data_IF_877539259522
#
_entry.id   IF_877539259522
#
_cell.length_a   1.000
_cell.length_b   1.000
_cell.length_c   1.000
_cell.angle_alpha   90.00
_cell.angle_beta   90.00
_cell.angle_gamma   90.00
#
_symmetry.space_group_name_H-M   'P 1'
#
loop_
_entity.id
_entity.type
_entity.pdbx_description
1 polymer ?
#
# COMPACT_ATOMS: atom_id res chain seq x y z
N UNK A 1 0.80 21.04 -3.78
CA UNK A 1 0.02 20.49 -2.98
C UNK A 1 -0.91 19.31 -3.17
N UNK A 2 -2.04 19.39 -4.51
CA UNK A 2 -2.74 18.58 -4.66
C UNK A 2 -2.33 17.43 -5.09
N UNK A 3 -1.37 17.26 -6.16
CA UNK A 3 -0.60 15.95 -6.90
C UNK A 3 -0.08 15.13 -5.91
N UNK A 4 0.81 15.86 -4.99
CA UNK A 4 1.96 14.20 -3.79
C UNK A 4 0.73 14.17 -2.99
N UNK A 5 -0.63 14.53 -2.59
CA UNK A 5 -1.50 13.70 -1.76
C UNK A 5 -2.40 12.19 -2.77
N UNK A 6 -2.17 12.89 -3.70
CA UNK A 6 -2.99 11.83 -4.90
C UNK A 6 -2.19 10.83 -5.23
N UNK A 7 -1.01 11.05 -5.32
CA UNK A 7 -0.05 9.83 -5.65
C UNK A 7 0.72 9.42 -4.51
N UNK A 8 0.49 9.85 -3.18
CA UNK A 8 0.91 9.51 -1.43
C UNK A 8 -0.08 8.02 -1.61
N UNK A 9 -1.90 8.51 -2.09
CA UNK A 9 -2.67 8.06 -1.56
C UNK A 9 -2.80 6.38 -2.84
N UNK A 10 -2.35 6.85 -4.25
CA UNK A 10 -2.17 5.69 -4.59
C UNK A 10 -0.95 5.22 -4.58
N UNK A 11 0.01 5.36 -4.02
CA UNK A 11 1.28 4.45 -3.61
C UNK A 11 0.39 3.90 -2.38
N UNK A 12 -0.43 4.09 -1.41
CA UNK A 12 -0.78 3.12 -0.14
C UNK A 12 -2.08 2.54 -0.89
N UNK A 13 -3.01 2.99 -1.82
CA UNK A 13 -4.24 2.00 -1.87
C UNK A 13 -4.22 0.33 -2.13
N UNK A 14 -2.68 -0.36 -2.89
CA UNK A 14 -2.80 -1.45 -3.48
C UNK A 14 -2.38 -2.07 -1.33
N UNK A 15 -1.96 -1.38 -0.84
CA UNK A 15 -1.70 -2.29 0.45
C UNK A 15 -2.57 -2.37 1.32
N UNK A 16 -3.53 -1.11 1.59
CA UNK A 16 -4.28 -0.93 2.03
C UNK A 16 -5.59 -1.58 1.99
N UNK A 17 -5.73 -1.72 0.52
CA UNK A 17 -6.85 -2.50 -0.08
C UNK A 17 -6.62 -3.99 0.17
N UNK A 18 -5.29 -4.70 0.33
CA UNK A 18 -5.04 -5.72 1.01
C UNK A 18 -4.99 -6.05 2.55
N UNK A 19 -4.72 -5.03 2.82
CA UNK A 19 -4.62 -5.53 4.52
C UNK A 19 -6.67 -5.44 4.90
N UNK A 20 -7.55 -4.21 4.61
CA UNK A 20 -9.11 -4.27 4.26
C UNK A 20 -9.31 -5.85 3.74
N UNK A 21 -9.19 -6.15 2.98
CA UNK A 21 -9.57 -7.72 2.50
C UNK A 21 -9.43 -8.61 3.34
N UNK A 22 -8.24 -8.67 4.10
CA UNK A 22 -7.71 -9.78 4.91
C UNK A 22 -8.02 -9.29 6.34
N UNK A 23 -8.63 -8.33 6.57
CA UNK A 23 -9.88 -8.02 7.58
C UNK A 23 -10.94 -8.17 7.49
N UNK A 24 -11.96 -8.07 6.29
CA UNK A 24 -12.84 -8.82 5.96
C UNK A 24 -13.00 -10.57 5.97
N UNK A 25 -11.68 -11.34 5.60
CA UNK A 25 -11.59 -12.26 5.86
C UNK A 25 -11.86 -12.53 6.91
N UNK A 26 -10.78 -12.26 7.85
CA UNK A 26 -10.83 -12.82 9.33
C UNK A 26 -12.19 -12.65 10.16
N UNK A 27 -13.02 -11.47 9.85
CA UNK A 27 -14.30 -11.38 10.00
C UNK A 27 -15.35 -12.50 9.72
N UNK A 28 -14.83 -12.88 8.62
CA UNK A 28 -15.90 -14.13 8.21
C UNK A 28 -15.28 -15.86 8.63
N UNK A 29 -14.33 -15.15 9.29
CA UNK A 29 -13.35 -16.63 9.87
C UNK A 29 -13.81 -16.62 11.37
N UNK A 30 -13.72 -15.89 11.83
CA UNK A 30 -14.08 -15.86 13.76
C UNK A 30 -15.52 -15.89 13.94
N UNK A 31 -16.43 -15.57 12.72
CA UNK A 31 -18.13 -16.54 12.64
C UNK A 31 -17.59 -17.70 12.11
N UNK A 32 -16.96 -18.30 11.77
CA UNK A 32 -17.67 -19.63 11.17
C UNK A 32 -16.67 -20.48 12.16
N UNK A 33 -15.34 -20.18 12.76
CA UNK A 33 -14.72 -20.55 13.66
C UNK A 33 -14.42 -20.04 15.32
N UNK A 34 -15.03 -20.23 15.98
CA UNK A 34 -15.28 -19.49 17.30
C UNK A 34 -14.57 -19.85 18.23
N UNK A 35 -14.15 -21.01 17.92
CA UNK A 35 -13.11 -21.49 18.84
C UNK A 35 -11.09 -21.06 18.85
N UNK A 36 -11.33 -20.61 17.20
CA UNK A 36 -10.12 -20.31 17.14
C UNK A 36 -9.36 -19.14 17.67
N UNK A 37 -8.51 -18.92 17.72
CA UNK A 37 -7.80 -17.27 18.52
C UNK A 37 -7.53 -16.43 17.28
N UNK A 38 -8.59 -16.11 16.66
CA UNK A 38 -8.71 -15.05 15.32
C UNK A 38 -7.64 -13.89 15.72
N UNK A 39 -8.01 -14.06 17.01
CA UNK A 39 -6.86 -12.52 17.36
C UNK A 39 -5.59 -12.38 16.96
N UNK A 40 -5.22 -13.85 17.46
CA UNK A 40 -3.26 -13.92 17.27
C UNK A 40 -2.92 -14.02 15.93
N UNK A 41 -3.59 -14.53 15.02
CA UNK A 41 -4.01 -15.09 14.16
C UNK A 41 -3.87 -13.50 12.44
N UNK A 42 -4.39 -12.34 13.36
CA UNK A 42 -4.73 -11.42 12.89
C UNK A 42 -3.42 -10.59 12.83
N UNK A 43 -2.41 -10.33 13.34
CA UNK A 43 -0.83 -9.85 13.30
C UNK A 43 -0.23 -10.49 12.00
N UNK A 44 -0.13 -11.94 12.76
CA UNK A 44 0.89 -12.41 11.34
C UNK A 44 0.29 -12.47 10.13
N UNK A 45 -1.19 -12.47 9.77
CA UNK A 45 -1.92 -12.51 8.78
C UNK A 45 -1.85 -11.12 7.83
N UNK A 46 -1.50 -9.80 8.09
CA UNK A 46 -1.31 -8.55 8.38
C UNK A 46 0.17 -8.24 7.99
N UNK A 47 1.15 -8.47 8.50
CA UNK A 47 2.34 -8.38 8.15
C UNK A 47 2.55 -9.45 6.82
N UNK A 48 2.08 -10.07 6.72
CA UNK A 48 2.63 -11.53 5.42
C UNK A 48 1.85 -10.49 4.42
N UNK A 49 -0.01 -10.13 4.22
CA UNK A 49 -0.11 -9.63 3.20
C UNK A 49 0.74 -8.28 2.98
N UNK A 50 0.84 -7.43 3.89
CA UNK A 50 1.45 -6.28 3.34
C UNK A 50 2.67 -6.08 2.81
N UNK A 51 3.64 -7.28 3.06
CA UNK A 51 5.02 -7.37 2.50
C UNK A 51 4.82 -8.14 1.26
N UNK A 52 3.87 -8.83 1.03
CA UNK A 52 3.62 -9.57 -0.25
C UNK A 52 3.35 -8.47 -1.18
N UNK A 53 2.15 -7.73 -0.94
CA UNK A 53 1.35 -7.02 -1.66
C UNK A 53 2.30 -5.70 -1.56
N UNK A 54 3.24 -5.14 -1.20
CA UNK A 54 4.42 -4.10 -1.20
C UNK A 54 5.51 -4.70 -2.10
N UNK A 55 5.82 -6.07 -2.31
CA UNK A 55 6.02 -6.27 -2.98
C UNK A 55 5.77 -6.75 -4.43
N UNK A 56 4.56 -7.16 -4.87
CA UNK A 56 4.07 -7.11 -6.05
C UNK A 56 3.83 -5.69 -6.43
N UNK A 57 3.68 -4.53 -5.51
CA UNK A 57 3.37 -3.17 -6.19
C UNK A 57 4.33 -2.63 -6.71
N UNK A 58 5.80 -3.15 -6.09
CA UNK A 58 7.30 -2.32 -6.21
C UNK A 58 7.75 -2.13 -7.76
N UNK A 59 7.20 -3.05 -8.61
CA UNK A 59 7.03 -2.71 -9.94
C UNK A 59 6.71 -1.63 -10.72
N UNK A 60 4.90 -1.97 -10.19
CA UNK A 60 4.03 -0.79 -10.75
C UNK A 60 4.75 0.45 -9.94
N UNK A 61 4.48 0.72 -8.80
CA UNK A 61 5.21 2.26 -8.30
C UNK A 61 6.57 2.96 -8.60
N UNK A 62 7.82 1.98 -8.88
CA UNK A 62 8.85 2.70 -9.52
C UNK A 62 8.65 3.46 -10.48
N UNK A 63 8.47 3.31 -11.75
CA UNK A 63 8.29 4.32 -12.96
C UNK A 63 7.29 5.50 -12.30
N UNK A 64 6.27 5.59 -11.73
CA UNK A 64 5.63 6.50 -11.41
C UNK A 64 6.48 7.77 -10.20
N UNK A 65 6.87 6.81 -9.47
CA UNK A 65 8.38 7.41 -8.80
C UNK A 65 9.22 8.01 -9.44
N UNK A 66 9.92 7.58 -10.28
CA UNK A 66 11.23 7.88 -11.20
C UNK A 66 10.06 9.54 -11.62
N UNK A 67 9.29 9.31 -12.83
CA UNK A 67 8.21 10.12 -13.53
C UNK A 67 8.51 11.50 -12.56
N UNK A 68 8.05 11.42 -11.25
CA UNK A 68 7.52 12.23 -10.41
C UNK A 68 9.06 13.32 -9.89
N UNK A 69 10.31 12.51 -9.41
CA UNK A 69 11.67 12.67 -9.21
C UNK A 69 12.12 14.01 -10.62
N UNK A 70 11.61 13.02 -11.60
CA UNK A 70 12.58 13.23 -12.84
C UNK A 70 11.72 15.09 -13.39
N UNK A 71 10.36 14.90 -13.33
CA UNK A 71 9.65 16.18 -13.61
C UNK A 71 10.33 17.47 -12.44
N UNK A 72 10.37 17.02 -10.90
CA UNK A 72 10.60 17.70 -9.79
C UNK A 72 12.40 18.12 -10.34
N UNK A 73 13.38 17.47 -11.19
CA UNK A 73 14.41 17.70 -11.44
C UNK A 73 14.44 19.17 -12.19
N UNK A 74 13.75 18.42 -13.08
CA UNK A 74 13.35 19.67 -14.61
C UNK A 74 13.03 21.02 -13.98
N UNK A 75 12.15 20.82 -12.93
CA UNK A 75 11.31 22.16 -12.50
C UNK A 75 12.63 22.77 -11.62
N UNK A 76 13.06 22.38 -10.67
CA UNK A 76 14.83 22.78 -10.78
C UNK A 76 15.68 23.53 -11.71
N UNK A 77 15.72 22.78 -12.60
CA UNK A 77 16.70 23.21 -13.76
C UNK A 77 15.88 24.55 -14.18
N UNK A 78 14.94 24.43 -14.60
CA UNK A 78 14.41 25.77 -15.36
C UNK A 78 14.03 26.73 -14.18
N UNK A 79 14.18 27.01 -12.81
CA UNK A 79 14.48 28.15 -11.76
C UNK A 79 15.95 28.47 -11.65
N UNK A 80 17.17 27.70 -12.88
CA UNK A 80 17.99 28.17 -12.74
C UNK A 80 18.23 29.47 -13.87
N UNK A 81 17.25 29.35 -14.67
CA UNK A 81 17.69 29.86 -16.17
C UNK A 81 16.40 31.31 -16.09
#
# INVERSE_FOLDING_TARGET
>A
TNQLWLISLQLALPIVGAVLLADLALVLISRAMPRMNAFSLSLPLKVLMGLLVSTFAFPYLWPQLVQVLDRSGQQMLMLFR
#
